data_IF_107001362177
#
_entry.id   IF_107001362177
#
_cell.length_a   1.000
_cell.length_b   1.000
_cell.length_c   1.000
_cell.angle_alpha   90.00
_cell.angle_beta   90.00
_cell.angle_gamma   90.00
#
_symmetry.space_group_name_H-M   'P 1'
#
loop_
_entity.id
_entity.type
_entity.pdbx_description
1 polymer ?
#
# COMPACT_ATOMS: atom_id res chain seq x y z
N UNK A 1 -16.47 14.43 6.77
CA UNK A 1 -16.79 12.57 5.71
C UNK A 1 -15.71 12.63 6.84
N UNK A 2 -15.52 11.60 6.96
CA UNK A 2 -14.65 10.13 8.15
C UNK A 2 -13.72 9.61 7.13
N UNK A 3 -12.57 9.85 8.16
CA UNK A 3 -10.94 9.41 7.31
C UNK A 3 -11.14 7.48 8.44
N UNK A 4 -10.74 6.42 7.16
CA UNK A 4 -10.74 5.23 7.39
C UNK A 4 -8.81 4.65 7.65
N UNK A 5 -8.35 4.50 8.62
CA UNK A 5 -7.17 3.52 8.77
C UNK A 5 -7.19 2.74 7.84
N UNK A 6 -6.42 2.37 6.44
CA UNK A 6 -6.39 1.00 5.87
C UNK A 6 -4.94 0.42 6.47
N UNK A 7 -4.77 -1.36 6.75
CA UNK A 7 -3.48 -1.56 7.20
C UNK A 7 -2.84 -2.45 5.80
N UNK A 8 -2.08 -2.72 5.34
CA UNK A 8 -1.42 -3.60 4.59
C UNK A 8 0.02 -3.95 5.54
N UNK A 9 0.63 -5.32 4.95
CA UNK A 9 2.15 -5.40 5.35
C UNK A 9 2.47 -6.68 3.97
N UNK A 10 3.79 -6.86 4.04
CA UNK A 10 4.44 -7.83 2.71
C UNK A 10 6.06 -7.55 3.41
N UNK A 11 6.25 -8.88 2.61
CA UNK A 11 7.89 -9.51 3.66
C UNK A 11 8.97 -9.27 1.68
N UNK A 12 9.97 -8.82 2.38
CA UNK A 12 10.96 -9.35 0.53
C UNK A 12 11.86 -10.43 1.67
N UNK A 13 12.83 -10.70 0.47
CA UNK A 13 13.74 -11.82 0.56
C UNK A 13 14.67 -11.18 1.12
N UNK A 14 15.18 -10.40 0.08
CA UNK A 14 16.53 -9.35 0.03
C UNK A 14 16.14 -7.20 0.88
N UNK A 15 17.13 -7.26 1.01
CA UNK A 15 17.42 -5.76 1.63
C UNK A 15 17.84 -5.11 0.15
N UNK A 16 17.08 -4.96 -0.79
CA UNK A 16 17.54 -4.01 -1.99
C UNK A 16 16.75 -3.92 -2.52
N UNK A 17 16.65 -2.89 -3.44
CA UNK A 17 15.88 -1.43 -3.79
C UNK A 17 14.52 -2.15 -4.56
N UNK A 18 15.49 -2.45 -5.47
CA UNK A 18 13.93 -3.33 -6.65
C UNK A 18 13.06 -4.63 -5.87
N UNK A 19 13.25 -5.01 -4.95
CA UNK A 19 12.79 -6.02 -4.52
C UNK A 19 11.83 -5.05 -3.61
N UNK A 20 11.99 -4.11 -2.76
CA UNK A 20 11.18 -2.88 -1.22
C UNK A 20 10.14 -2.62 -2.43
N UNK A 21 11.15 -2.12 -3.82
CA UNK A 21 9.83 -1.04 -4.34
C UNK A 21 8.86 -1.98 -5.07
N UNK A 22 9.01 -3.38 -5.52
CA UNK A 22 8.14 -4.38 -5.85
C UNK A 22 7.24 -4.71 -5.12
N UNK A 23 7.73 -5.42 -3.73
CA UNK A 23 6.34 -5.52 -2.71
C UNK A 23 5.58 -4.70 -2.27
N UNK A 24 6.35 -3.33 -2.28
CA UNK A 24 5.08 -2.34 -1.78
C UNK A 24 4.30 -2.05 -2.82
N UNK A 25 4.49 -1.67 -4.06
CA UNK A 25 3.75 -1.53 -5.55
C UNK A 25 2.34 -2.93 -5.26
N UNK A 26 2.67 -4.03 -5.35
CA UNK A 26 1.90 -5.23 -4.98
C UNK A 26 1.25 -4.47 -3.61
N UNK A 27 1.72 -4.73 -2.64
CA UNK A 27 0.97 -4.19 -1.76
C UNK A 27 0.39 -2.89 -1.49
N UNK A 28 0.28 -2.02 -2.11
CA UNK A 28 -0.59 -0.66 -2.27
C UNK A 28 -1.78 -1.25 -3.80
N UNK A 29 -1.49 -1.71 -4.46
CA UNK A 29 -1.98 -2.14 -5.51
C UNK A 29 -3.32 -2.90 -4.82
N UNK A 30 -2.90 -3.93 -3.90
CA UNK A 30 -3.49 -5.02 -3.23
C UNK A 30 -4.58 -4.43 -2.17
N UNK A 31 -4.51 -3.76 -1.51
CA UNK A 31 -4.92 -2.68 -0.51
C UNK A 31 -6.13 -2.05 -1.51
N UNK A 32 -5.46 -0.81 -2.41
CA UNK A 32 -6.50 -0.34 -2.97
C UNK A 32 -7.58 -1.23 -3.87
N UNK A 33 -7.28 -2.15 -4.71
CA UNK A 33 -8.54 -3.30 -4.94
C UNK A 33 -9.16 -3.36 -3.95
N UNK A 34 -8.65 -4.08 -3.32
CA UNK A 34 -9.76 -4.58 -1.77
C UNK A 34 -11.01 -3.73 -1.61
N UNK A 35 -10.27 -2.55 -1.33
CA UNK A 35 -10.90 -1.42 -0.85
C UNK A 35 -11.82 -0.27 -1.71
N UNK A 36 -11.44 -0.76 -2.73
CA UNK A 36 -12.12 0.01 -3.81
C UNK A 36 -11.76 1.71 -3.98
N UNK A 37 -11.08 1.77 -3.28
CA UNK A 37 -10.36 3.41 -3.02
C UNK A 37 -10.00 4.21 -3.91
N UNK A 38 -10.14 5.01 -4.12
CA UNK A 38 -9.87 5.79 -5.46
C UNK A 38 -8.71 6.74 -4.50
N UNK A 39 -7.73 7.59 -5.45
CA UNK A 39 -6.63 7.85 -5.72
C UNK A 39 -7.04 9.24 -4.83
N UNK A 40 -7.98 9.92 -5.11
CA UNK A 40 -8.24 11.05 -4.65
C UNK A 40 -8.76 10.83 -3.31
N UNK A 41 -9.12 10.20 -2.84
CA UNK A 41 -9.63 9.83 -1.96
C UNK A 41 -8.92 9.42 -0.41
N UNK A 42 -7.52 9.58 -0.72
CA UNK A 42 -6.60 9.32 0.09
C UNK A 42 -5.59 10.31 0.70
N UNK A 43 -5.97 10.33 2.25
CA UNK A 43 -5.87 11.75 2.86
C UNK A 43 -4.05 11.44 3.01
N UNK A 44 -3.97 10.19 3.17
CA UNK A 44 -2.42 10.08 3.69
C UNK A 44 -1.89 8.41 3.16
N UNK A 45 -0.16 7.93 3.42
CA UNK A 45 0.10 6.75 3.42
C UNK A 45 1.39 7.10 4.63
N UNK A 46 2.07 6.16 5.22
CA UNK A 46 2.68 6.21 6.25
C UNK A 46 3.40 4.53 6.24
N UNK A 47 4.67 4.87 6.00
CA UNK A 47 5.67 3.58 5.58
C UNK A 47 6.76 3.63 6.77
#
# INVERSE_FOLDING_TARGET
MICRGIRGATTVDGNNREEILSATRQLLALVIRRNQVASEDVASAIF
#
